data_IF_775223671977
#
_entry.id   IF_775223671977
#
_cell.length_a   1.000
_cell.length_b   1.000
_cell.length_c   1.000
_cell.angle_alpha   90.00
_cell.angle_beta   90.00
_cell.angle_gamma   90.00
#
_symmetry.space_group_name_H-M   'P 1'
#
loop_
_entity.id
_entity.type
_entity.pdbx_description
1 polymer ?
#
# COMPACT_ATOMS: atom_id res chain seq x y z
N UNK A 1 5.91 1.07 17.13
CA UNK A 1 5.58 1.42 15.72
C UNK A 1 5.03 3.32 15.16
N UNK A 2 6.17 3.77 14.57
CA UNK A 2 5.97 4.76 14.43
C UNK A 2 4.26 4.80 13.23
N UNK A 3 3.70 5.84 13.15
CA UNK A 3 2.37 5.73 12.40
C UNK A 3 2.47 7.25 11.90
N UNK A 4 1.58 7.27 11.42
CA UNK A 4 0.85 9.10 10.68
C UNK A 4 -0.53 9.15 10.64
N UNK A 5 -1.13 10.09 10.85
CA UNK A 5 -2.35 10.37 11.11
C UNK A 5 -2.89 11.48 9.81
N UNK A 6 -4.18 10.74 9.27
CA UNK A 6 -4.81 11.13 8.26
C UNK A 6 -4.51 10.90 6.92
N UNK A 7 -4.90 11.50 5.92
CA UNK A 7 -4.78 11.41 4.65
C UNK A 7 -3.41 11.84 4.34
N UNK A 8 -2.25 10.94 3.25
CA UNK A 8 -1.31 11.48 2.99
C UNK A 8 -1.08 12.81 1.89
N UNK A 9 -0.99 13.86 2.23
CA UNK A 9 -0.69 14.89 1.40
C UNK A 9 0.87 15.59 0.25
N UNK A 10 1.95 15.00 1.27
CA UNK A 10 3.03 15.08 0.85
C UNK A 10 4.13 14.00 1.37
N UNK A 11 5.36 13.80 0.83
CA UNK A 11 6.22 13.22 1.52
C UNK A 11 7.31 13.79 1.42
N UNK A 12 7.70 13.58 3.05
CA UNK A 12 8.91 14.17 3.08
C UNK A 12 10.75 13.55 2.23
N UNK A 13 11.96 14.07 2.66
CA UNK A 13 12.74 13.63 2.02
C UNK A 13 13.21 12.23 2.00
N UNK A 14 12.95 11.49 2.69
CA UNK A 14 13.57 10.16 3.47
C UNK A 14 12.31 9.27 3.24
N UNK A 15 11.32 9.28 2.66
CA UNK A 15 9.86 9.08 2.50
C UNK A 15 9.44 8.28 1.56
N UNK A 16 8.68 7.71 1.28
CA UNK A 16 8.41 6.71 -0.11
C UNK A 16 7.16 5.92 0.15
N UNK A 17 6.16 5.97 -0.89
CA UNK A 17 4.47 5.70 -0.61
C UNK A 17 4.33 4.35 -1.19
N UNK A 18 3.64 3.10 -0.37
CA UNK A 18 3.01 1.99 -1.16
C UNK A 18 1.46 2.38 -1.15
N UNK A 19 1.15 1.93 -2.33
CA UNK A 19 0.03 2.14 -2.67
C UNK A 19 -0.40 0.70 -3.29
N UNK A 20 -1.91 0.43 -3.11
CA UNK A 20 -2.52 -0.50 -3.77
C UNK A 20 -3.00 -0.14 -5.37
N UNK A 21 -3.00 -0.68 -6.59
CA UNK A 21 -3.40 -0.58 -7.94
C UNK A 21 -3.90 -1.46 -8.61
N UNK A 22 -4.06 -1.77 -9.92
CA UNK A 22 -5.11 -2.46 -10.79
C UNK A 22 -3.93 -2.77 -11.36
N UNK A 23 -4.21 -4.66 -12.49
CA UNK A 23 -3.63 -5.06 -13.01
C UNK A 23 -3.42 -4.47 -14.53
N UNK A 24 -3.71 -3.14 -15.03
CA UNK A 24 -3.34 -2.31 -16.30
C UNK A 24 -2.77 -1.05 -15.57
N UNK A 25 -2.46 -1.10 -14.33
CA UNK A 25 -1.67 0.45 -13.95
C UNK A 25 -2.18 1.16 -14.23
N UNK A 26 -3.47 1.59 -14.51
CA UNK A 26 -3.98 2.46 -14.75
C UNK A 26 -4.02 3.38 -12.79
N UNK A 27 -3.19 4.44 -12.90
CA UNK A 27 -3.53 5.70 -11.38
C UNK A 27 -4.35 6.21 -11.59
N UNK A 28 -5.14 5.96 -12.14
CA UNK A 28 -6.39 7.57 -12.79
C UNK A 28 -7.56 8.16 -11.50
N UNK A 29 -7.63 6.96 -9.96
CA UNK A 29 -7.92 7.28 -8.96
C UNK A 29 -7.38 7.29 -7.47
N UNK A 30 -8.03 7.63 -6.44
CA UNK A 30 -7.71 7.04 -5.20
C UNK A 30 -6.07 7.71 -5.04
N UNK A 31 -5.47 6.17 -4.27
CA UNK A 31 -4.06 6.34 -3.56
C UNK A 31 -3.07 6.27 -4.53
N UNK A 32 -3.70 5.73 -6.06
CA UNK A 32 -3.09 5.80 -7.12
C UNK A 32 -2.65 6.89 -7.62
N UNK A 33 -3.30 7.47 -7.82
CA UNK A 33 -4.13 8.62 -8.63
C UNK A 33 -2.62 9.89 -7.31
N UNK A 34 -3.01 10.01 -6.09
CA UNK A 34 -2.08 10.40 -4.84
C UNK A 34 -0.12 10.38 -5.01
N UNK A 35 -0.64 8.83 -5.75
CA UNK A 35 0.96 8.41 -5.23
C UNK A 35 1.42 8.83 -7.12
N UNK A 36 0.89 8.88 -8.21
CA UNK A 36 1.35 10.04 -9.27
C UNK A 36 1.65 11.50 -8.80
N UNK A 37 0.69 11.86 -8.14
CA UNK A 37 0.83 13.44 -7.69
C UNK A 37 2.13 13.81 -6.90
N UNK A 38 2.27 13.08 -6.10
CA UNK A 38 3.65 13.44 -4.84
C UNK A 38 4.82 12.56 -5.21
N UNK A 39 4.55 11.02 -5.93
CA UNK A 39 5.64 9.99 -5.24
C UNK A 39 6.16 9.63 -6.33
N UNK A 40 6.26 10.17 -7.71
CA UNK A 40 6.68 9.57 -8.61
C UNK A 40 5.98 8.51 -9.26
N UNK A 41 4.96 7.77 -9.19
CA UNK A 41 4.42 6.98 -9.83
C UNK A 41 4.30 7.03 -11.28
N UNK A 42 4.23 6.17 -11.85
CA UNK A 42 4.08 6.42 -13.64
C UNK A 42 2.84 5.45 -13.79
N UNK A 43 1.69 6.27 -15.26
CA UNK A 43 0.79 5.61 -15.26
C UNK A 43 1.26 4.27 -16.25
N UNK A 44 1.13 3.37 -15.90
CA UNK A 44 1.24 1.76 -17.00
C UNK A 44 2.61 1.18 -16.29
N UNK A 45 2.92 1.41 -15.32
CA UNK A 45 4.07 1.00 -14.51
C UNK A 45 3.81 0.15 -12.77
N UNK A 46 3.99 -0.88 -12.17
CA UNK A 46 3.91 -1.66 -11.61
C UNK A 46 5.09 -1.67 -10.62
N UNK A 47 5.25 -1.79 -9.48
CA UNK A 47 6.30 -2.09 -8.21
C UNK A 47 6.89 -0.87 -8.07
N UNK A 48 8.32 -1.25 -7.91
CA UNK A 48 9.01 0.33 -7.85
C UNK A 48 9.28 1.04 -8.62
N UNK A 49 8.78 3.02 -8.23
CA UNK A 49 8.60 3.48 -9.46
C UNK A 49 8.61 4.69 -8.75
N UNK A 50 9.70 5.75 -8.96
CA UNK A 50 10.46 7.12 -8.17
C UNK A 50 10.25 6.55 -6.61
N UNK A 51 9.40 7.39 -6.09
CA UNK A 51 9.63 7.42 -4.44
C UNK A 51 7.97 6.77 -4.31
N UNK A 52 7.86 5.59 -4.48
CA UNK A 52 6.63 4.78 -4.86
C UNK A 52 6.69 3.19 -5.24
N UNK A 53 5.62 2.55 -4.35
CA UNK A 53 5.73 1.06 -4.88
C UNK A 53 4.25 0.57 -4.80
N UNK A 54 4.24 0.07 -5.83
CA UNK A 54 2.89 0.14 -6.50
C UNK A 54 2.27 -1.83 -6.32
N UNK A 55 1.37 -2.41 -5.38
CA UNK A 55 1.21 -3.83 -5.31
C UNK A 55 -0.43 -3.73 -6.25
N UNK A 56 -0.34 -4.90 -7.02
CA UNK A 56 -2.03 -5.26 -7.68
C UNK A 56 -2.76 -5.69 -6.45
N UNK A 57 -3.86 -4.95 -6.68
CA UNK A 57 -4.67 -5.60 -5.75
C UNK A 57 -6.40 -5.65 -6.21
N UNK A 58 -6.54 -5.32 -7.55
CA UNK A 58 -7.68 -4.88 -8.58
C UNK A 58 -7.00 -5.39 -9.76
N UNK A 59 -8.35 -6.22 -10.11
CA UNK A 59 -8.24 -6.61 -11.23
C UNK A 59 -9.43 -6.25 -12.50
N UNK A 60 -8.86 -5.09 -13.29
CA UNK A 60 -9.70 -4.47 -14.34
C UNK A 60 -10.47 -5.34 -15.06
N UNK A 61 -10.05 -6.24 -15.35
CA UNK A 61 -11.13 -7.15 -16.64
C UNK A 61 -12.08 -7.78 -15.98
N UNK A 62 -12.41 -7.98 -14.06
CA UNK A 62 -13.30 -7.71 -13.73
C UNK A 62 -14.43 -7.24 -13.17
N UNK A 63 -15.51 -7.49 -13.32
CA UNK A 63 -16.75 -6.62 -12.52
C UNK A 63 -17.17 -5.79 -11.20
N UNK A 64 -16.37 -7.73 -10.91
CA UNK A 64 -16.91 -7.11 -9.08
C UNK A 64 -15.69 -7.54 -8.34
N UNK A 65 -15.16 -6.74 -7.34
CA UNK A 65 -14.47 -7.03 -6.40
C UNK A 65 -14.56 -7.54 -5.13
N UNK A 66 -13.82 -8.14 -4.15
CA UNK A 66 -12.59 -8.11 -4.69
C UNK A 66 -11.69 -8.83 -5.82
N UNK A 67 -11.32 -8.47 -6.59
CA UNK A 67 -10.91 -9.24 -8.22
C UNK A 67 -9.84 -9.84 -8.23
N UNK A 68 -9.21 -10.09 -6.60
CA UNK A 68 -7.74 -10.57 -6.76
C UNK A 68 -7.11 -11.21 -5.59
N UNK A 69 -6.80 -12.42 -5.71
CA UNK A 69 -7.14 -12.87 -4.56
C UNK A 69 -5.93 -12.65 -3.33
N UNK A 70 -6.37 -12.98 -2.48
CA UNK A 70 -5.50 -12.46 -0.99
C UNK A 70 -4.15 -12.87 -0.67
N UNK A 71 -3.93 -14.63 -1.29
CA UNK A 71 -2.42 -14.94 -1.38
C UNK A 71 -1.82 -14.77 -2.30
N UNK A 72 -2.19 -13.59 -3.15
CA UNK A 72 -1.30 -13.07 -3.92
C UNK A 72 -1.17 -11.63 -4.06
N UNK A 73 -1.65 -11.23 -3.25
CA UNK A 73 -1.95 -9.60 -2.78
C UNK A 73 -0.43 -10.28 -1.24
N UNK A 74 -0.31 -11.19 -0.65
CA UNK A 74 -0.07 -11.38 0.33
C UNK A 74 1.17 -11.54 -0.14
N UNK A 75 1.34 -12.54 -1.30
CA UNK A 75 2.53 -12.41 -1.84
C UNK A 75 3.83 -11.30 -2.31
N UNK A 76 2.63 -10.34 -2.86
CA UNK A 76 3.52 -8.62 -3.00
C UNK A 76 3.71 -8.14 -1.88
N UNK A 77 2.37 -8.37 -0.52
CA UNK A 77 3.22 -7.89 0.49
C UNK A 77 4.57 -8.48 1.10
N UNK A 78 4.80 -9.42 1.09
CA UNK A 78 5.88 -10.41 1.51
C UNK A 78 7.45 -9.73 0.74
N UNK A 79 7.06 -9.31 -0.07
CA UNK A 79 8.30 -8.96 -1.32
C UNK A 79 8.41 -7.61 -1.53
N UNK A 80 7.64 -6.93 -0.77
CA UNK A 80 7.54 -5.22 -0.51
C UNK A 80 7.95 -5.48 0.82
N UNK A 81 8.41 -5.77 1.72
CA UNK A 81 8.96 -5.56 3.13
C UNK A 81 9.95 -6.37 2.43
N UNK A 82 10.97 -7.54 2.22
CA UNK A 82 12.20 -7.10 1.49
C UNK A 82 12.83 -6.40 0.94
N UNK A 83 11.54 -5.57 0.20
CA UNK A 83 12.58 -4.78 -0.56
C UNK A 83 12.72 -3.00 0.65
N UNK A 84 11.65 -3.53 1.56
CA UNK A 84 11.44 -2.08 2.36
C UNK A 84 13.10 -2.54 3.27
N UNK A 85 13.32 -3.41 3.76
CA UNK A 85 14.13 -4.33 4.51
C UNK A 85 15.65 -3.89 3.84
N UNK A 86 15.51 -3.69 2.41
CA UNK A 86 16.79 -3.64 1.76
C UNK A 86 17.21 -1.72 1.69
N UNK A 87 16.54 -1.54 1.64
CA UNK A 87 16.28 0.17 1.69
C UNK A 87 15.47 0.68 3.39
N UNK A 88 16.40 0.08 4.20
CA UNK A 88 15.64 0.35 5.84
C UNK A 88 16.21 1.53 5.67
N UNK A 89 16.56 2.63 5.14
CA UNK A 89 16.95 4.16 5.51
C UNK A 89 15.94 4.53 4.91
N UNK A 90 14.83 4.40 4.40
CA UNK A 90 13.84 5.16 3.88
C UNK A 90 12.51 4.46 4.37
N UNK A 91 11.33 5.46 5.14
CA UNK A 91 10.53 5.26 5.73
C UNK A 91 9.21 4.83 4.45
N UNK A 92 9.00 4.25 4.34
CA UNK A 92 7.65 3.41 3.39
C UNK A 92 6.36 3.82 4.12
N UNK A 93 5.35 4.89 3.51
CA UNK A 93 4.53 5.07 4.11
C UNK A 93 3.41 4.19 3.57
N UNK A 94 1.78 3.61 4.14
CA UNK A 94 1.39 2.57 3.57
C UNK A 94 0.49 3.46 3.26
N UNK A 95 -0.29 4.00 2.07
CA UNK A 95 -1.47 4.41 1.81
C UNK A 95 -3.01 3.85 2.59
N UNK A 96 -3.39 5.07 2.90
CA UNK A 96 -4.58 4.49 3.66
C UNK A 96 -5.89 5.45 2.62
N UNK A 97 -7.02 4.42 2.48
CA UNK A 97 -8.09 5.46 1.65
C UNK A 97 -9.07 5.92 2.64
N UNK A 98 -8.90 5.98 4.06
CA UNK A 98 -9.96 6.58 5.18
C UNK A 98 -10.98 5.02 5.60
N UNK A 99 -12.08 5.47 5.98
CA UNK A 99 -12.81 4.40 6.72
C UNK A 99 -13.67 3.75 5.50
N UNK A 100 -14.14 2.61 5.55
CA UNK A 100 -15.26 1.97 4.88
C UNK A 100 -14.15 0.63 4.00
N UNK A 101 -14.77 0.51 2.71
CA UNK A 101 -14.40 -0.27 2.01
C UNK A 101 -13.34 0.30 0.83
N UNK A 102 -12.07 -0.27 0.59
CA UNK A 102 -11.40 0.28 -0.65
C UNK A 102 -11.84 -0.27 -1.71
N UNK A 103 -11.45 0.59 -2.96
CA UNK A 103 -11.48 0.59 -3.99
C UNK A 103 -11.23 -0.92 -4.62
N UNK A 104 -10.49 -1.72 -3.95
CA UNK A 104 -10.28 -2.84 -4.20
C UNK A 104 -11.44 -4.31 -4.11
N UNK A 105 -12.33 -3.36 -3.09
CA UNK A 105 -13.39 -4.42 -2.70
C UNK A 105 -13.04 -5.07 -1.15
N UNK A 106 -11.76 -5.21 -0.65
CA UNK A 106 -11.35 -5.65 0.60
C UNK A 106 -11.81 -4.91 1.53
N UNK A 107 -11.80 -4.93 2.88
CA UNK A 107 -11.83 -3.90 4.31
C UNK A 107 -10.89 -3.63 4.75
N UNK A 108 -10.46 -2.72 5.19
CA UNK A 108 -8.92 -2.10 5.99
C UNK A 108 -8.89 -3.28 7.30
N UNK A 109 -9.77 -3.76 7.57
CA UNK A 109 -9.49 -5.02 8.47
C UNK A 109 -8.88 -6.17 7.97
N UNK A 110 -9.65 -6.67 6.78
CA UNK A 110 -9.11 -7.48 5.80
C UNK A 110 -7.28 -7.19 5.49
N UNK A 111 -7.43 -6.28 4.88
CA UNK A 111 -6.04 -5.62 4.06
C UNK A 111 -5.26 -5.46 5.35
N UNK A 112 -5.59 -5.10 6.56
CA UNK A 112 -4.34 -5.20 7.62
C UNK A 112 -3.94 -6.96 7.88
N UNK A 113 -5.18 -7.82 7.71
CA UNK A 113 -4.61 -9.06 7.91
C UNK A 113 -3.67 -9.38 7.02
N UNK A 114 -3.30 -8.89 6.22
CA UNK A 114 -2.97 -9.42 4.61
C UNK A 114 -1.76 -8.95 5.35
N UNK A 115 -1.63 -7.45 5.49
CA UNK A 115 0.09 -7.05 6.52
C UNK A 115 0.68 -7.53 7.71
N UNK A 116 -0.39 -8.30 8.05
CA UNK A 116 0.03 -8.99 9.07
C UNK A 116 0.38 -10.11 9.49
N UNK A 117 0.78 -10.75 7.90
CA UNK A 117 1.26 -12.08 7.75
C UNK A 117 2.65 -12.68 7.91
N UNK A 118 3.74 -11.48 8.16
CA UNK A 118 5.06 -11.49 8.25
C UNK A 118 5.17 -10.64 8.96
N UNK A 119 6.57 -10.86 9.52
CA UNK A 119 6.81 -9.68 11.04
C UNK A 119 7.20 -8.14 9.65
N UNK A 120 6.66 -7.38 10.35
CA UNK A 120 6.46 -6.17 9.65
C UNK A 120 7.82 -5.18 10.02
N UNK A 121 8.58 -4.86 8.74
CA UNK A 121 9.84 -4.43 9.07
C UNK A 121 9.37 -2.76 10.07
N UNK A 122 10.43 -2.13 10.52
CA UNK A 122 10.88 -1.37 11.45
C UNK A 122 10.13 0.00 10.62
N UNK A 123 10.57 0.17 9.36
CA UNK A 123 10.59 1.46 8.36
C UNK A 123 9.31 1.57 8.13
N UNK A 124 7.97 0.44 7.95
CA UNK A 124 6.78 0.66 7.74
C UNK A 124 6.36 1.31 8.16
N UNK A 125 5.58 2.55 7.67
CA UNK A 125 4.15 3.73 8.67
C UNK A 125 3.20 3.28 8.12
N UNK A 126 2.21 2.69 9.02
CA UNK A 126 1.11 3.04 8.85
C UNK A 126 0.01 4.21 9.09
N UNK A 127 -0.92 4.10 8.34
CA UNK A 127 -1.97 5.28 9.39
C UNK A 127 -2.04 4.92 10.91
N UNK A 128 -2.36 5.60 11.72
CA UNK A 128 -3.15 5.68 13.08
C UNK A 128 -4.30 4.63 12.93
N UNK A 129 -5.38 4.99 12.69
CA UNK A 129 -6.33 4.45 12.85
C UNK A 129 -6.40 2.31 12.13
N UNK A 130 -5.71 2.47 10.85
CA UNK A 130 -5.33 1.27 10.45
C UNK A 130 -4.45 0.53 10.90
N UNK A 131 -3.30 1.39 12.36
CA UNK A 131 -2.30 0.52 12.84
C UNK A 131 -3.00 -0.60 14.16
N UNK A 132 -4.43 0.14 14.44
CA UNK A 132 -5.09 -0.39 15.29
C UNK A 132 -6.02 -2.12 14.88
N UNK A 133 -5.81 -2.07 13.46
CA UNK A 133 -6.17 -2.91 13.21
C UNK A 133 -5.30 -4.41 13.04
N UNK A 134 -3.90 -3.59 13.01
CA UNK A 134 -2.78 -4.88 12.88
C UNK A 134 -2.61 -6.35 13.89
N UNK A 135 -2.39 -7.28 13.44
CA UNK A 135 -2.63 -8.34 14.42
C UNK A 135 -0.56 -8.46 15.05
N UNK A 136 0.10 -8.03 14.40
CA UNK A 136 1.60 -8.29 14.60
C UNK A 136 2.38 -7.05 15.05
N UNK A 137 1.63 -6.36 15.92
CA UNK A 137 2.02 -4.78 16.56
C UNK A 137 2.67 -5.22 17.57
N UNK A 138 3.89 -4.82 17.22
CA UNK A 138 5.13 -4.72 18.47
C UNK A 138 5.49 -3.50 18.89
#
# INVERSE_FOLDING_TARGET
MKTYKGLIKKLEKNQALLFGGNTEFRHGKGNALLAVKIAGAKYGKGGAQGRSYCIITKNLRKRKHPSVNKEFIIEQIGEFYEFAIKYWDLEFLIAYSGVGANLNGYSNQEMADMFSQFPIPDNIVFEEEFSKLLKNKI
#
